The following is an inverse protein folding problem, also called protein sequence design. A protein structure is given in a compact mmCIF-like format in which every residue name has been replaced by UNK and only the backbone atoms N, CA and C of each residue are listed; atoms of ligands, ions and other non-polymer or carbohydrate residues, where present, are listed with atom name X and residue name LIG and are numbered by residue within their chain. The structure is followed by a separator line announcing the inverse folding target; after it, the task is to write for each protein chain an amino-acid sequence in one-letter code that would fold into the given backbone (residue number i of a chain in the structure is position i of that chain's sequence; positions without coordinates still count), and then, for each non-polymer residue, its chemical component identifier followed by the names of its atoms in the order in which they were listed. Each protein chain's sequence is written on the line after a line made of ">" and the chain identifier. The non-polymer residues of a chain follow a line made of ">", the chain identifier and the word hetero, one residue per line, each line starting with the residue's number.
data_IF_798337815045
#
_entry.id   IF_798337815045
#
_cell.length_a   1.000
_cell.length_b   1.000
_cell.length_c   1.000
_cell.angle_alpha   90.00
_cell.angle_beta   90.00
_cell.angle_gamma   90.00
#
_symmetry.space_group_name_H-M   'P 1'
#
loop_
_entity.id
_entity.type
_entity.pdbx_description
1 polymer ?
#
# COMPACT_ATOMS: atom_id res chain seq x y z
N UNK A 1 -27.85 -2.03 -5.51
CA UNK A 1 -26.41 -2.75 -4.61
C UNK A 1 -26.22 -3.80 -5.87
N UNK A 2 -26.27 -4.10 -7.02
CA UNK A 2 -26.22 -4.93 -8.00
C UNK A 2 -25.63 -4.55 -9.32
N UNK A 3 -25.66 -2.83 -9.44
CA UNK A 3 -25.25 -2.31 -10.64
C UNK A 3 -24.10 -1.89 -10.58
N UNK A 4 -23.03 -1.80 -9.28
CA UNK A 4 -22.11 -0.72 -9.16
C UNK A 4 -20.84 -1.80 -9.60
N UNK A 5 -20.67 -3.57 -9.58
CA UNK A 5 -20.03 -4.49 -9.88
C UNK A 5 -19.56 -4.16 -11.27
N UNK A 6 -20.71 -4.06 -12.58
CA UNK A 6 -19.85 -3.62 -13.58
C UNK A 6 -19.18 -2.46 -14.06
N UNK A 7 -19.43 -1.34 -13.09
CA UNK A 7 -18.88 0.21 -12.86
C UNK A 7 -17.72 -0.25 -12.92
N UNK A 8 -17.05 -1.06 -11.83
CA UNK A 8 -16.13 -1.14 -11.05
C UNK A 8 -14.90 -1.88 -11.66
N UNK A 9 -16.09 -3.11 -12.64
CA UNK A 9 -15.42 -3.72 -13.52
C UNK A 9 -14.38 -2.85 -14.53
N UNK A 10 -15.86 -2.28 -15.08
CA UNK A 10 -15.24 -0.97 -16.37
C UNK A 10 -14.30 0.08 -16.23
N UNK A 11 -14.09 0.53 -14.61
CA UNK A 11 -13.17 1.29 -13.85
C UNK A 11 -11.63 0.40 -13.88
N UNK A 12 -11.45 -0.72 -13.08
CA UNK A 12 -10.54 -1.21 -13.05
C UNK A 12 -10.01 -1.65 -14.70
N UNK A 13 -10.96 -1.97 -15.44
CA UNK A 13 -10.36 -2.40 -16.83
C UNK A 13 -9.34 -0.99 -17.97
N UNK A 14 -10.11 0.23 -17.51
CA UNK A 14 -9.94 1.69 -17.98
C UNK A 14 -8.74 2.39 -17.02
N UNK A 15 -8.35 1.61 -15.71
CA UNK A 15 -7.37 2.13 -15.02
C UNK A 15 -5.90 1.33 -15.55
N UNK A 16 -5.93 -0.14 -15.79
CA UNK A 16 -4.79 -0.97 -16.09
C UNK A 16 -4.57 -0.49 -17.27
N UNK A 17 -5.77 -0.10 -18.69
CA UNK A 17 -5.41 0.16 -19.73
C UNK A 17 -4.33 1.66 -20.08
N UNK A 18 -4.54 2.02 -18.96
CA UNK A 18 -4.29 3.31 -18.82
C UNK A 18 -2.27 3.14 -18.62
N UNK A 19 -2.63 2.80 -17.29
CA UNK A 19 -0.89 2.16 -17.32
C UNK A 19 -0.26 1.14 -18.23
N UNK A 20 -0.80 0.17 -18.87
CA UNK A 20 0.05 -0.36 -19.37
C UNK A 20 -0.05 -0.32 -20.85
N UNK A 21 -0.74 1.20 -21.44
CA UNK A 21 -0.54 1.71 -22.70
C UNK A 21 1.04 2.45 -22.96
N UNK A 22 1.84 2.75 -21.45
CA UNK A 22 2.79 3.62 -21.56
C UNK A 22 4.22 3.09 -21.49
N UNK A 23 4.19 1.39 -21.99
CA UNK A 23 5.56 0.88 -21.84
C UNK A 23 6.38 0.27 -23.53
N UNK A 24 5.51 -0.58 -24.22
CA UNK A 24 5.56 -0.91 -25.49
C UNK A 24 6.31 -2.11 -26.17
N UNK A 25 6.73 -3.37 -24.89
CA UNK A 25 6.98 -4.85 -26.07
C UNK A 25 6.40 -5.72 -25.19
N UNK A 26 4.98 -6.14 -25.44
CA UNK A 26 4.12 -7.01 -25.36
C UNK A 26 3.50 -7.99 -26.06
N UNK A 27 4.09 -9.03 -26.86
CA UNK A 27 3.23 -9.85 -28.15
C UNK A 27 3.47 -11.50 -28.03
N UNK A 28 4.10 -11.77 -27.12
CA UNK A 28 4.75 -13.05 -26.85
C UNK A 28 3.87 -14.46 -25.61
N UNK A 29 3.88 -13.95 -24.94
CA UNK A 29 3.36 -15.25 -24.19
C UNK A 29 1.58 -15.62 -23.37
N UNK A 30 0.96 -14.77 -23.97
CA UNK A 30 -0.32 -14.67 -23.23
C UNK A 30 -1.37 -15.66 -23.12
N UNK A 31 -0.88 -17.08 -23.48
CA UNK A 31 -1.51 -18.22 -24.14
C UNK A 31 -2.19 -18.79 -23.18
N UNK A 32 -2.16 -18.55 -21.89
CA UNK A 32 -2.81 -19.45 -20.67
C UNK A 32 -3.41 -19.44 -19.43
N UNK A 33 -4.06 -17.98 -19.51
CA UNK A 33 -5.25 -17.36 -18.49
C UNK A 33 -6.21 -17.57 -18.67
N UNK A 34 -7.35 -18.47 -18.34
CA UNK A 34 -8.70 -18.58 -18.16
C UNK A 34 -9.50 -19.03 -19.56
N UNK A 35 -10.12 -20.15 -19.20
CA UNK A 35 -10.66 -20.11 -20.89
C UNK A 35 -12.06 -19.38 -21.57
N UNK A 36 -12.15 -18.44 -20.07
CA UNK A 36 -13.62 -17.47 -20.59
C UNK A 36 -13.28 -15.99 -20.84
N UNK A 37 -12.24 -15.94 -20.61
CA UNK A 37 -11.35 -14.57 -21.29
C UNK A 37 -10.55 -14.57 -22.13
N UNK A 38 -11.23 -14.12 -23.43
CA UNK A 38 -10.73 -13.98 -24.46
C UNK A 38 -9.12 -13.90 -24.50
N UNK A 39 -8.29 -14.02 -24.46
CA UNK A 39 -7.25 -13.43 -25.14
C UNK A 39 -7.36 -12.61 -25.99
N UNK A 40 -7.68 -12.80 -27.35
CA UNK A 40 -7.67 -11.73 -28.56
C UNK A 40 -8.64 -10.62 -27.82
N UNK A 41 -9.53 -10.48 -27.00
CA UNK A 41 -10.27 -9.22 -26.52
C UNK A 41 -8.95 -8.48 -25.63
N UNK A 42 -8.08 -8.95 -25.40
CA UNK A 42 -6.57 -7.83 -24.42
C UNK A 42 -5.78 -8.01 -25.46
N UNK A 43 -5.64 -8.54 -26.51
CA UNK A 43 -4.71 -8.61 -27.67
C UNK A 43 -5.88 -7.08 -28.57
N UNK A 44 -6.67 -7.41 -28.81
CA UNK A 44 -7.49 -5.73 -29.70
C UNK A 44 -7.41 -4.66 -29.26
N UNK A 45 -7.79 -4.68 -28.54
CA UNK A 45 -8.05 -3.71 -26.95
C UNK A 45 -6.63 -2.67 -26.91
N UNK A 46 -5.51 -3.44 -27.27
CA UNK A 46 -4.19 -2.61 -26.86
C UNK A 46 -3.70 -2.54 -25.43
N UNK A 47 -4.29 -3.51 -24.95
CA UNK A 47 -4.73 -2.96 -23.84
C UNK A 47 -3.24 -3.20 -22.62
N UNK A 48 -2.46 -4.23 -23.41
CA UNK A 48 -1.17 -4.54 -22.29
C UNK A 48 -0.06 -4.43 -23.61
N UNK A 49 1.11 -3.80 -23.27
CA UNK A 49 2.08 -3.36 -23.95
C UNK A 49 3.51 -3.64 -23.41
N UNK A 50 4.02 -4.32 -22.15
CA UNK A 50 5.19 -4.61 -22.16
C UNK A 50 5.02 -5.34 -20.53
N UNK A 51 4.46 -6.14 -20.24
CA UNK A 51 3.90 -7.15 -19.26
C UNK A 51 5.45 -8.04 -19.11
N UNK A 52 5.67 -8.90 -18.43
CA UNK A 52 6.24 -9.84 -17.53
C UNK A 52 4.96 -10.97 -17.83
N UNK A 53 5.62 -12.53 -18.02
CA UNK A 53 4.72 -13.29 -17.47
C UNK A 53 3.95 -13.06 -16.30
N UNK A 54 4.82 -12.80 -15.22
CA UNK A 54 4.19 -12.47 -13.55
C UNK A 54 3.36 -11.02 -13.71
N UNK A 55 3.81 -10.37 -14.34
CA UNK A 55 2.71 -9.00 -14.47
C UNK A 55 1.36 -9.71 -15.23
N UNK A 56 1.45 -10.24 -15.82
CA UNK A 56 0.08 -11.27 -17.17
C UNK A 56 -0.70 -11.90 -16.01
N UNK A 57 -0.30 -12.68 -14.98
CA UNK A 57 -0.39 -13.47 -14.11
C UNK A 57 -1.13 -12.98 -13.17
N UNK A 58 -0.43 -11.95 -12.84
CA UNK A 58 -1.10 -10.98 -12.02
C UNK A 58 -2.23 -10.02 -12.36
N UNK A 59 -2.32 -9.23 -13.19
CA UNK A 59 -3.26 -9.01 -14.31
C UNK A 59 -4.20 -9.73 -14.00
N UNK A 60 -4.27 -11.37 -14.69
CA UNK A 60 -5.47 -11.64 -14.62
C UNK A 60 -6.14 -12.17 -13.07
N UNK A 61 -5.20 -12.05 -12.18
CA UNK A 61 -5.80 -12.27 -10.92
C UNK A 61 -6.44 -11.12 -10.42
N UNK A 62 -6.34 -9.72 -11.17
CA UNK A 62 -6.48 -8.84 -10.81
C UNK A 62 -7.90 -8.40 -11.46
N UNK A 63 -8.10 -8.74 -12.57
CA UNK A 63 -9.60 -8.15 -13.78
C UNK A 63 -10.58 -10.08 -12.82
N UNK A 64 -10.10 -11.08 -12.41
CA UNK A 64 -10.87 -11.75 -11.40
C UNK A 64 -11.50 -11.81 -10.32
N UNK A 65 -10.80 -10.97 -9.68
CA UNK A 65 -10.63 -10.28 -7.87
C UNK A 65 -12.27 -9.09 -8.28
N UNK A 66 -12.87 -9.61 -7.57
CA UNK A 66 -14.29 -8.84 -7.79
C UNK A 66 -13.91 -7.37 -6.80
N UNK A 67 -13.65 -7.50 -5.91
CA UNK A 67 -13.50 -6.34 -4.74
C UNK A 67 -12.09 -5.85 -4.25
N UNK A 68 -11.66 -4.96 -4.46
CA UNK A 68 -10.34 -4.10 -3.78
C UNK A 68 -11.00 -3.13 -2.86
N UNK A 69 -10.11 -2.79 -1.94
CA UNK A 69 -10.41 -1.56 -0.97
C UNK A 69 -9.33 -0.59 -1.31
N UNK A 70 -7.68 -1.02 -1.62
CA UNK A 70 -6.67 -0.43 -1.51
C UNK A 70 -6.22 0.49 -3.13
N UNK A 71 -6.02 1.63 -2.96
CA UNK A 71 -6.02 2.38 -3.94
C UNK A 71 -5.52 2.51 -5.39
N UNK A 72 -4.18 1.78 -5.31
CA UNK A 72 -3.87 1.18 -6.14
C UNK A 72 -3.27 -0.32 -6.27
N UNK A 73 -4.43 -1.05 -5.83
CA UNK A 73 -4.35 -2.78 -6.20
C UNK A 73 -3.38 -3.22 -4.90
N UNK A 74 -2.85 -2.54 -3.63
CA UNK A 74 -2.00 -3.08 -2.63
C UNK A 74 -2.51 -4.56 -2.20
N UNK A 75 -3.86 -4.63 -1.82
CA UNK A 75 -4.45 -5.96 -1.23
C UNK A 75 -4.33 -7.02 -2.21
N UNK A 76 -4.56 -6.76 -3.53
CA UNK A 76 -4.58 -7.54 -5.15
C UNK A 76 -3.34 -8.10 -4.75
N UNK A 77 -2.51 -7.57 -4.92
CA UNK A 77 -0.75 -7.33 -4.91
C UNK A 77 -0.44 -8.71 -3.86
N UNK A 78 -0.85 -8.35 -2.50
CA UNK A 78 -0.24 -9.00 -1.08
C UNK A 78 -1.44 -10.35 -1.37
N UNK A 79 -2.39 -10.19 -1.68
CA UNK A 79 -2.98 -11.34 -2.00
C UNK A 79 -2.93 -12.60 -3.37
N UNK A 80 -1.94 -11.92 -4.22
CA UNK A 80 -1.35 -12.62 -5.38
C UNK A 80 0.47 -13.19 -4.90
N UNK A 81 0.92 -12.23 -4.43
CA UNK A 81 2.26 -12.65 -3.98
C UNK A 81 2.42 -13.62 -3.04
N UNK A 82 1.30 -13.71 -1.56
CA UNK A 82 1.37 -14.82 -0.60
C UNK A 82 0.37 -16.05 -1.06
N UNK A 83 -0.21 -15.87 -2.48
CA UNK A 83 -1.01 -17.03 -3.08
C UNK A 83 -2.17 -17.20 -2.39
N UNK A 84 -3.12 -16.13 -2.24
CA UNK A 84 -3.90 -15.88 -1.30
C UNK A 84 -4.14 -16.40 0.25
N UNK A 85 -2.53 -16.35 0.89
CA UNK A 85 -2.87 -16.74 2.10
C UNK A 85 -4.01 -16.16 3.04
N UNK A 86 -4.80 -17.13 4.03
CA UNK A 86 -5.24 -16.92 5.25
C UNK A 86 -4.37 -16.98 6.67
N UNK A 87 -5.01 -16.04 7.28
CA UNK A 87 -4.83 -16.53 9.06
C UNK A 87 -3.04 -15.41 8.73
N UNK A 88 -2.92 -14.53 8.01
CA UNK A 88 -1.61 -13.23 7.80
C UNK A 88 -2.03 -12.30 8.81
N UNK A 89 -0.54 -12.05 9.31
CA UNK A 89 -0.04 -10.52 9.67
C UNK A 89 0.11 -9.73 9.04
N UNK A 90 -0.42 -8.22 9.14
CA UNK A 90 0.00 -7.42 8.74
C UNK A 90 -0.07 -6.08 9.60
N UNK A 91 0.71 -4.89 8.73
CA UNK A 91 0.54 -3.97 9.71
C UNK A 91 -0.09 -2.15 8.69
N UNK A 92 -0.36 -1.73 9.07
CA UNK A 92 -1.10 -0.39 8.44
C UNK A 92 -0.97 0.55 8.71
N UNK A 93 -0.05 2.14 7.94
CA UNK A 93 0.15 3.27 9.14
C UNK A 93 -0.19 4.46 8.09
N UNK A 94 -0.68 5.24 8.37
CA UNK A 94 -1.90 5.56 7.31
C UNK A 94 -3.63 5.45 7.13
N UNK A 95 -4.01 4.81 8.40
CA UNK A 95 -5.18 3.52 8.00
C UNK A 95 -6.64 4.48 7.70
N UNK A 96 -6.74 6.17 8.37
CA UNK A 96 -8.01 6.74 8.29
C UNK A 96 -8.83 6.20 8.46
N UNK A 97 -10.06 6.40 7.66
CA UNK A 97 -11.31 5.65 8.01
C UNK A 97 -11.10 4.09 8.49
N UNK A 98 -10.06 3.62 8.05
CA UNK A 98 -10.09 2.03 7.82
C UNK A 98 -10.70 1.39 6.66
N UNK A 99 -11.44 1.66 5.59
CA UNK A 99 -12.25 1.13 4.87
C UNK A 99 -11.21 1.40 3.30
N UNK A 100 -11.82 3.47 3.39
CA UNK A 100 -11.44 3.81 1.65
C UNK A 100 -10.13 4.07 1.57
N UNK A 101 -9.71 3.34 0.73
CA UNK A 101 -8.59 2.96 -0.08
C UNK A 101 -7.45 2.16 0.81
N UNK A 102 -8.13 1.29 2.27
CA UNK A 102 -7.33 0.91 3.00
C UNK A 102 -6.56 -0.38 2.38
N UNK A 103 -5.22 -0.79 2.40
CA UNK A 103 -4.63 -1.98 1.86
C UNK A 103 -4.30 -2.94 2.24
N UNK A 104 -5.10 -3.06 3.81
CA UNK A 104 -5.15 -4.39 4.58
C UNK A 104 -6.48 -4.75 5.07
N UNK A 105 -7.80 -4.20 4.51
CA UNK A 105 -8.93 -4.13 4.85
C UNK A 105 -9.83 -5.44 4.42
N UNK A 106 -9.31 -6.03 2.81
CA UNK A 106 -9.70 -6.97 2.10
C UNK A 106 -9.03 -8.28 3.03
N UNK A 107 -7.37 -8.01 3.09
CA UNK A 107 -6.80 -9.43 3.78
C UNK A 107 -7.77 -9.57 5.79
N UNK A 108 -7.90 -8.80 6.34
CA UNK A 108 -8.95 -8.49 7.49
C UNK A 108 -10.14 -9.62 7.29
N UNK A 109 -10.75 -9.13 6.85
CA UNK A 109 -12.00 -9.49 6.15
C UNK A 109 -12.34 -10.54 5.44
N UNK A 110 -11.61 -10.78 4.22
CA UNK A 110 -12.21 -12.07 3.55
C UNK A 110 -11.45 -13.24 3.30
N UNK A 111 -9.95 -12.63 4.20
CA UNK A 111 -8.70 -13.83 4.48
C UNK A 111 -8.35 -14.17 5.79
N UNK A 112 -9.14 -13.43 7.26
CA UNK A 112 -8.77 -13.57 8.31
C UNK A 112 -7.71 -13.22 8.52
N UNK A 113 -6.81 -12.33 7.55
CA UNK A 113 -5.71 -11.66 8.43
C UNK A 113 -5.69 -10.94 9.99
N UNK A 114 -4.76 -10.82 11.18
CA UNK A 114 -4.95 -10.16 11.66
C UNK A 114 -3.74 -8.64 11.89
N UNK A 115 -3.69 -8.16 12.75
CA UNK A 115 -2.13 -6.49 12.65
C UNK A 115 -2.67 -5.81 13.41
N UNK A 116 -2.13 -4.37 12.65
CA UNK A 116 -2.11 -3.11 13.52
C UNK A 116 -2.37 -2.55 12.75
N UNK A 117 -3.28 -1.13 12.89
CA UNK A 117 -3.31 0.09 12.31
C UNK A 117 -2.83 1.16 13.40
N UNK A 118 -2.45 2.23 12.84
CA UNK A 118 -2.07 3.12 12.96
C UNK A 118 -2.46 4.56 12.69
N UNK A 119 -3.14 5.40 13.23
CA UNK A 119 -3.64 6.65 12.54
C UNK A 119 -3.53 7.70 13.65
N UNK A 120 -2.63 8.70 13.41
CA UNK A 120 -2.68 10.01 14.16
C UNK A 120 -3.59 11.05 14.27
N UNK A 121 -4.50 11.07 13.20
CA UNK A 121 -5.39 12.23 13.25
C UNK A 121 -6.93 11.84 14.24
N UNK A 122 -7.35 13.05 14.74
CA UNK A 122 -8.19 12.07 15.33
C UNK A 122 -9.75 12.56 14.69
N UNK A 123 -9.82 12.90 13.66
CA UNK A 123 -11.11 12.85 13.67
C UNK A 123 -11.34 11.53 12.52
N UNK A 124 -10.18 10.57 12.26
CA UNK A 124 -10.62 9.52 11.93
C UNK A 124 -10.92 8.64 12.89
N UNK A 125 -10.60 8.87 14.18
CA UNK A 125 -10.47 7.65 15.31
C UNK A 125 -11.60 6.80 15.54
N UNK A 126 -13.04 7.50 15.39
CA UNK A 126 -13.92 7.16 15.59
C UNK A 126 -14.65 5.98 14.70
N UNK A 127 -14.09 6.19 13.55
CA UNK A 127 -14.68 5.31 12.26
C UNK A 127 -13.85 3.85 12.00
N UNK A 128 -12.48 4.55 12.22
CA UNK A 128 -11.45 2.98 12.20
C UNK A 128 -11.44 2.62 13.16
N UNK A 129 -12.27 2.56 14.50
CA UNK A 129 -12.59 1.92 16.01
C UNK A 129 -13.72 1.17 15.78
N UNK A 130 -14.53 1.74 14.64
CA UNK A 130 -15.80 1.30 14.44
C UNK A 130 -15.67 0.37 12.87
N UNK A 131 -14.61 0.28 12.16
CA UNK A 131 -15.04 -0.63 11.42
C UNK A 131 -13.79 -1.56 11.16
N UNK A 132 -13.02 -1.44 11.74
CA UNK A 132 -11.92 -2.50 11.93
C UNK A 132 -11.72 -3.37 13.35
N UNK A 133 -11.28 -4.73 13.47
CA UNK A 133 -11.07 -5.14 14.26
C UNK A 133 -9.71 -5.70 14.62
N UNK A 134 -8.82 -5.43 14.32
CA UNK A 134 -7.46 -4.85 14.00
C UNK A 134 -6.78 -4.24 15.33
N UNK A 135 -5.44 -4.39 15.85
CA UNK A 135 -5.17 -3.36 17.00
C UNK A 135 -4.68 -2.39 16.58
N UNK A 136 -5.86 -1.21 17.46
CA UNK A 136 -5.34 0.09 17.22
C UNK A 136 -4.04 1.05 17.46
N UNK A 137 -3.46 1.97 17.18
CA UNK A 137 -2.77 2.62 17.78
C UNK A 137 -3.04 4.09 16.93
N UNK A 138 -2.92 5.31 17.90
CA UNK A 138 -3.29 6.01 17.76
C UNK A 138 -1.96 7.51 18.07
N UNK A 139 -1.00 6.99 17.47
CA UNK A 139 0.50 7.72 17.88
C UNK A 139 0.77 7.42 16.27
N UNK A 140 1.62 8.37 16.01
CA UNK A 140 1.99 8.89 14.52
C UNK A 140 3.26 7.68 14.56
N UNK A 141 3.14 7.26 13.51
CA UNK A 141 4.49 6.50 13.41
C UNK A 141 5.67 7.55 12.40
N UNK A 142 7.01 6.89 13.45
CA UNK A 142 7.88 7.85 13.20
C UNK A 142 9.29 7.22 13.30
N UNK A 143 10.27 7.72 13.02
CA UNK A 143 12.02 7.74 13.27
C UNK A 143 12.14 7.39 14.88
N UNK A 144 11.57 8.50 15.79
CA UNK A 144 11.61 8.23 17.37
C UNK A 144 10.27 8.06 18.02
N UNK A 145 10.46 7.49 18.99
CA UNK A 145 8.90 7.48 20.31
C UNK A 145 9.51 8.42 21.66
N UNK A 146 7.71 8.55 21.58
CA UNK A 146 7.53 9.56 23.00
C UNK A 146 8.33 10.73 22.55
N UNK A 147 8.01 11.02 21.76
CA UNK A 147 7.99 12.67 20.95
C UNK A 147 6.77 13.43 20.67
N UNK A 148 6.70 14.58 20.23
CA UNK A 148 5.46 15.36 20.37
C UNK A 148 5.83 16.26 19.04
N UNK A 149 5.53 15.68 17.72
CA UNK A 149 5.22 16.44 16.51
C UNK A 149 4.17 17.05 16.36
N UNK A 150 4.39 18.27 15.05
CA UNK A 150 3.50 18.79 14.91
C UNK A 150 3.07 18.34 13.59
N UNK A 151 1.71 17.92 13.59
CA UNK A 151 0.89 17.28 12.18
C UNK A 151 -0.04 18.46 11.91
N UNK A 152 -0.18 18.17 10.56
CA UNK A 152 -1.03 18.90 9.69
C UNK A 152 -1.94 18.36 9.18
N UNK A 153 -3.14 18.24 9.88
CA UNK A 153 -4.79 18.15 10.15
C UNK A 153 -4.98 18.86 8.74
N UNK A 154 -5.02 18.71 7.53
CA UNK A 154 -5.12 18.99 6.04
C UNK A 154 -7.05 19.11 6.37
N UNK A 155 -7.05 20.08 5.32
CA UNK A 155 -8.80 20.38 5.05
C UNK A 155 -9.14 18.99 4.64
N UNK A 156 -8.59 18.34 3.43
CA UNK A 156 -8.78 16.74 3.23
C UNK A 156 -7.97 16.31 4.03
N UNK A 157 -8.97 15.41 4.82
CA UNK A 157 -7.82 14.56 6.12
C UNK A 157 -6.95 13.47 5.96
N UNK A 158 -7.21 13.09 4.73
CA UNK A 158 -6.66 11.66 4.22
C UNK A 158 -5.01 12.33 3.94
N UNK A 159 -4.74 13.96 3.61
CA UNK A 159 -3.39 14.08 3.44
C UNK A 159 -2.89 14.74 4.35
N UNK A 160 -3.02 13.85 5.97
CA UNK A 160 -2.11 14.63 7.10
C UNK A 160 -1.02 13.55 6.91
N UNK A 161 -0.03 14.98 7.44
CA UNK A 161 1.61 14.92 7.25
C UNK A 161 2.42 15.47 8.95
N UNK A 162 3.56 15.27 8.87
CA UNK A 162 4.15 16.05 9.84
C UNK A 162 4.58 17.06 9.12
N UNK A 163 4.85 18.65 9.87
CA UNK A 163 4.98 19.71 9.44
C UNK A 163 7.01 19.38 9.33
N UNK A 164 6.98 19.94 8.37
CA UNK A 164 8.51 19.61 7.66
C UNK A 164 8.76 18.92 6.11
N UNK A 165 7.41 18.24 6.11
CA UNK A 165 7.26 16.66 4.81
C UNK A 165 6.34 17.81 3.72
N UNK A 166 5.54 18.67 4.08
CA UNK A 166 4.76 19.22 3.13
C UNK A 166 4.40 19.56 2.31
N UNK A 167 5.71 19.50 1.95
CA UNK A 167 6.58 20.31 0.60
C UNK A 167 7.36 19.42 -0.80
N UNK A 168 6.95 18.01 -0.27
CA UNK A 168 7.91 17.04 -0.60
C UNK A 168 6.75 16.10 -1.89
N UNK A 169 5.55 15.70 -1.46
CA UNK A 169 4.96 14.92 -2.66
C UNK A 169 4.06 15.59 -3.22
N UNK A 170 3.64 17.01 -2.95
CA UNK A 170 3.45 17.67 -4.22
C UNK A 170 1.67 17.95 -3.81
N UNK A 171 1.36 17.31 -2.62
CA UNK A 171 -0.65 17.95 -1.87
C UNK A 171 -0.34 19.18 -1.36
N UNK A 172 1.12 20.15 -1.38
CA UNK A 172 0.58 21.70 -0.72
C UNK A 172 -0.09 22.56 -1.35
N UNK A 173 -0.59 22.57 -2.08
CA UNK A 173 -1.73 23.24 -2.45
C UNK A 173 -3.04 22.40 -1.97
N UNK A 174 -3.48 21.79 -1.55
CA UNK A 174 -4.75 21.10 -1.18
C UNK A 174 -4.40 21.22 0.66
N UNK A 175 -3.20 20.99 1.02
CA UNK A 175 -3.00 21.65 2.17
C UNK A 175 -2.68 23.01 3.00
N UNK A 176 -3.41 24.15 1.91
CA UNK A 176 -3.31 25.32 2.29
C UNK A 176 -4.63 25.92 2.97
N UNK A 177 -5.32 25.08 3.57
CA UNK A 177 -6.33 25.03 4.77
C UNK A 177 -5.71 24.01 5.69
N UNK A 178 -5.04 24.01 6.73
CA UNK A 178 -5.19 22.73 7.77
C UNK A 178 -5.51 23.33 9.28
N UNK A 179 -5.53 22.66 9.98
CA UNK A 179 -4.65 22.94 11.40
C UNK A 179 -3.89 22.09 11.64
N UNK A 180 -3.35 23.05 12.83
CA UNK A 180 -1.96 22.12 13.57
C UNK A 180 -2.00 21.18 14.57
N UNK A 181 -2.10 19.86 15.08
CA UNK A 181 -2.35 19.44 16.43
C UNK A 181 -0.53 19.03 16.39
N UNK A 182 -0.59 18.67 17.89
CA UNK A 182 0.71 17.72 18.12
C UNK A 182 0.42 16.44 18.21
N UNK A 183 0.80 16.02 17.86
CA UNK A 183 0.69 13.80 18.13
C UNK A 183 1.95 13.04 18.62
N UNK A 184 1.96 12.20 19.21
CA UNK A 184 2.92 11.38 20.24
C UNK A 184 3.62 10.35 18.97
N UNK A 185 4.40 10.66 18.99
CA UNK A 185 5.27 9.26 17.98
C UNK A 185 5.75 8.32 18.68
N UNK A 186 5.77 6.95 17.80
CA UNK A 186 5.98 5.76 18.18
C UNK A 186 7.09 5.02 17.15
N UNK A 187 8.50 4.75 17.58
CA UNK A 187 8.91 3.69 16.11
C UNK A 187 8.39 2.75 15.53
N UNK A 188 8.36 2.46 14.41
CA UNK A 188 7.81 1.27 13.66
C UNK A 188 7.98 -0.17 14.81
N UNK A 189 9.61 -0.27 15.22
CA UNK A 189 10.15 -1.50 16.06
C UNK A 189 8.97 -1.33 17.25
N UNK A 190 8.95 -0.12 18.08
CA UNK A 190 8.40 0.14 19.31
C UNK A 190 6.78 -0.24 19.24
N UNK A 191 6.09 0.09 18.02
CA UNK A 191 4.57 -0.46 17.84
C UNK A 191 4.85 -1.89 17.55
N UNK A 192 5.36 -2.74 16.98
CA UNK A 192 5.81 -4.10 16.53
C UNK A 192 5.84 -4.66 17.89
N UNK A 193 6.69 -4.20 18.90
CA UNK A 193 7.07 -4.50 20.33
C UNK A 193 5.81 -4.69 21.42
N UNK A 194 4.89 -3.09 21.18
CA UNK A 194 3.97 -3.21 22.00
C UNK A 194 2.77 -3.68 21.51
N UNK A 195 2.37 -3.92 20.70
CA UNK A 195 1.60 -4.80 20.15
C UNK A 195 1.78 -6.22 20.04
N UNK A 196 2.86 -6.89 21.05
CA UNK A 196 3.07 -8.49 20.74
C UNK A 196 3.25 -9.00 19.18
N UNK A 197 3.68 -8.20 18.39
CA UNK A 197 3.75 -8.84 16.69
C UNK A 197 4.26 -10.26 16.44
N UNK A 198 3.86 -11.13 15.53
CA UNK A 198 4.58 -11.98 15.50
C UNK A 198 6.39 -11.64 14.59
N UNK A 199 7.20 -12.18 14.91
CA UNK A 199 8.74 -11.72 14.36
C UNK A 199 8.63 -11.73 12.89
N UNK A 200 7.89 -12.63 12.39
CA UNK A 200 7.14 -13.36 10.79
C UNK A 200 6.24 -12.56 10.86
N UNK A 201 6.12 -11.26 9.79
CA UNK A 201 5.06 -10.31 9.48
C UNK A 201 4.79 -10.59 7.58
N UNK A 202 3.51 -10.89 7.13
CA UNK A 202 2.99 -11.09 5.78
C UNK A 202 3.53 -10.01 5.22
N UNK A 203 2.69 -8.87 6.05
CA UNK A 203 2.84 -7.36 4.79
C UNK A 203 2.88 -5.89 5.66
N UNK A 204 3.46 -5.03 5.57
CA UNK A 204 3.54 -3.98 6.10
C UNK A 204 3.09 -2.73 4.75
N UNK A 205 1.94 -2.04 5.10
CA UNK A 205 1.71 -1.13 4.37
C UNK A 205 1.96 0.68 4.98
N UNK A 206 3.13 1.14 4.69
CA UNK A 206 3.74 2.60 5.02
C UNK A 206 3.32 3.60 3.57
N UNK A 207 1.89 4.62 4.61
CA UNK A 207 1.61 5.53 3.86
C UNK A 207 1.55 6.34 5.10
N UNK A 208 2.23 7.66 4.73
CA UNK A 208 2.71 8.50 5.84
C UNK A 208 3.02 10.32 4.98
N UNK A 209 2.88 10.32 3.80
CA UNK A 209 2.64 11.48 2.97
C UNK A 209 4.18 12.32 3.51
N UNK A 210 4.64 11.32 2.88
CA UNK A 210 6.15 11.61 2.90
C UNK A 210 7.36 11.16 4.11
N UNK A 211 7.49 10.60 4.96
CA UNK A 211 8.54 10.58 6.20
C UNK A 211 8.74 9.03 6.34
N UNK A 212 8.19 8.36 4.65
CA UNK A 212 8.76 6.86 4.97
C UNK A 212 10.37 6.43 5.05
N UNK A 213 10.76 7.04 4.45
CA UNK A 213 12.52 6.71 4.30
C UNK A 213 13.32 7.17 6.00
N UNK A 214 12.49 8.10 6.60
CA UNK A 214 12.96 8.37 7.87
C UNK A 214 12.50 7.20 8.98
N UNK A 215 11.60 6.58 8.61
CA UNK A 215 10.56 5.39 9.14
C UNK A 215 11.65 3.81 9.17
N UNK A 216 12.05 3.83 8.22
CA UNK A 216 12.47 2.50 7.64
C UNK A 216 14.03 2.51 8.16
N UNK A 217 15.11 3.77 7.52
CA UNK A 217 15.83 4.11 8.07
C UNK A 217 16.65 3.48 9.27
N UNK A 218 15.00 3.76 9.92
CA UNK A 218 14.93 3.60 11.83
C UNK A 218 14.59 2.08 12.48
N UNK A 219 14.41 1.22 11.32
CA UNK A 219 13.93 0.05 11.20
C UNK A 219 14.89 -1.04 11.23
N UNK A 220 14.38 -2.16 12.24
CA UNK A 220 15.41 -3.29 12.38
C UNK A 220 14.94 -4.56 11.58
N UNK A 221 15.90 -4.35 10.61
CA UNK A 221 15.73 -5.34 9.74
C UNK A 221 16.03 -6.92 10.17
N UNK A 222 16.83 -6.77 10.62
CA UNK A 222 17.55 -8.13 11.50
C UNK A 222 16.87 -8.76 12.14
N UNK A 223 16.04 -7.72 12.99
CA UNK A 223 15.04 -8.67 13.63
C UNK A 223 13.79 -8.71 13.80
N UNK A 224 12.99 -8.32 12.49
CA UNK A 224 12.26 -8.57 12.04
C UNK A 224 12.35 -9.18 10.70
N UNK A 225 11.39 -10.13 10.74
CA UNK A 225 10.90 -10.75 9.17
C UNK A 225 9.79 -10.60 8.28
N UNK A 226 9.27 -9.49 7.58
CA UNK A 226 9.00 -9.03 6.35
C UNK A 226 8.81 -9.43 5.61
N UNK A 227 7.39 -10.00 5.19
CA UNK A 227 7.71 -10.88 3.33
C UNK A 227 7.49 -9.39 2.87
N UNK A 228 6.81 -9.04 2.53
CA UNK A 228 6.26 -7.90 1.78
C UNK A 228 5.93 -6.53 2.40
N UNK A 229 5.96 -5.51 1.13
CA UNK A 229 6.08 -3.88 1.46
C UNK A 229 5.35 -3.19 0.83
N UNK A 230 4.40 -2.09 0.82
CA UNK A 230 4.12 -1.32 -0.17
C UNK A 230 4.68 0.72 0.97
N UNK A 231 4.99 0.99 -0.01
CA UNK A 231 5.66 2.27 0.78
C UNK A 231 5.25 3.48 -0.05
N UNK A 232 4.46 4.28 -0.12
CA UNK A 232 4.11 5.89 -0.60
C UNK A 232 5.15 6.09 -1.03
N UNK A 233 5.58 6.60 -2.25
CA UNK A 233 6.92 7.72 -2.39
C UNK A 233 6.43 8.97 -3.22
N UNK A 234 5.63 9.36 -3.65
CA UNK A 234 4.33 10.25 -4.48
C UNK A 234 5.78 10.95 -5.44
N UNK A 235 6.18 9.91 -6.11
CA UNK A 235 7.21 10.00 -7.42
C UNK A 235 8.67 11.16 -7.03
N UNK A 236 8.76 11.30 -5.90
CA UNK A 236 9.85 12.38 -4.96
C UNK A 236 10.83 11.75 -5.40
N UNK A 237 11.73 12.35 -5.53
CA UNK A 237 13.58 12.15 -5.06
C UNK A 237 13.86 11.30 -4.48
N UNK A 238 13.43 10.93 -3.58
CA UNK A 238 13.32 9.53 -1.75
C UNK A 238 13.25 8.27 -1.99
N UNK A 239 12.21 8.10 -3.57
CA UNK A 239 12.42 6.58 -3.99
C UNK A 239 13.41 6.08 -4.30
N UNK A 240 14.83 6.96 -4.65
CA UNK A 240 16.07 6.12 -5.06
C UNK A 240 16.94 5.94 -3.74
N UNK A 241 16.29 6.30 -2.81
CA UNK A 241 17.17 6.66 -0.90
C UNK A 241 15.90 4.79 -0.57
N UNK A 242 14.80 5.35 -0.90
CA UNK A 242 14.06 3.80 -0.62
C UNK A 242 14.59 2.54 -1.46
N UNK A 243 14.72 2.67 -2.76
CA UNK A 243 14.92 1.87 -3.09
C UNK A 243 16.22 0.87 -2.92
N UNK A 244 17.31 2.18 -2.86
CA UNK A 244 18.68 1.65 -2.27
C UNK A 244 18.40 0.63 -0.66
N UNK A 245 18.22 1.24 0.27
CA UNK A 245 17.52 0.78 1.75
C UNK A 245 16.86 -0.62 1.25
N UNK A 246 16.19 -0.41 0.93
CA UNK A 246 15.23 -2.07 0.42
C UNK A 246 16.03 -3.25 -0.37
N UNK A 247 17.07 -2.95 -0.88
CA UNK A 247 17.81 -3.81 -1.92
C UNK A 247 19.15 -4.01 -0.40
N UNK A 248 19.64 -2.90 0.26
CA UNK A 248 20.64 -3.46 1.10
C UNK A 248 20.29 -4.03 1.87
N UNK A 249 18.54 -4.37 2.42
CA UNK A 249 17.92 -5.06 3.52
C UNK A 249 17.58 -6.50 2.79
N UNK A 250 18.11 -6.67 1.38
CA UNK A 250 17.59 -7.80 0.72
C UNK A 250 16.27 -7.68 0.50
N UNK A 251 15.77 -7.37 -0.22
CA UNK A 251 14.56 -6.77 -0.96
C UNK A 251 14.30 -6.36 -2.44
N UNK A 252 13.41 -7.21 -3.40
CA UNK A 252 13.38 -6.97 -4.64
C UNK A 252 12.45 -5.64 -4.83
N UNK A 253 12.38 -4.74 -5.73
CA UNK A 253 10.92 -3.69 -6.37
C UNK A 253 9.94 -4.32 -7.42
N UNK A 254 9.05 -4.89 -6.80
CA UNK A 254 8.02 -5.10 -7.69
C UNK A 254 6.92 -4.42 -8.49
N UNK A 255 6.88 -4.83 -9.61
CA UNK A 255 5.60 -4.47 -10.71
C UNK A 255 5.62 -2.49 -10.79
N UNK A 256 6.99 -2.29 -11.11
CA UNK A 256 7.20 -0.61 -10.67
C UNK A 256 6.10 -0.13 -12.06
N UNK A 257 5.78 -0.58 -13.08
CA UNK A 257 5.09 -0.14 -14.06
C UNK A 257 3.89 0.09 -13.61
N UNK A 258 2.81 -1.33 -12.23
CA UNK A 258 1.72 -0.61 -11.78
C UNK A 258 1.51 0.15 -10.48
N UNK A 259 3.05 -0.20 -9.59
CA UNK A 259 2.73 0.72 -8.48
C UNK A 259 2.28 2.33 -8.43
N UNK A 260 2.39 2.60 -9.17
CA UNK A 260 1.85 3.91 -9.50
C UNK A 260 3.00 4.72 -8.54
N UNK A 261 2.47 5.62 -7.54
CA UNK A 261 3.04 6.38 -6.46
C UNK A 261 3.38 5.80 -5.27
N UNK A 262 3.58 4.03 -5.50
CA UNK A 262 3.81 3.22 -4.03
C UNK A 262 5.34 2.57 -4.66
N UNK A 263 5.74 2.27 -3.94
CA UNK A 263 6.91 1.26 -4.20
C UNK A 263 6.60 -0.15 -3.67
N UNK A 264 6.25 -1.38 -4.38
CA UNK A 264 6.45 -2.58 -3.38
C UNK A 264 7.45 -3.37 -3.36
N UNK A 265 7.66 -3.71 -2.12
CA UNK A 265 9.04 -4.70 -2.26
C UNK A 265 8.71 -5.90 -1.72
N UNK A 266 9.58 -7.19 -2.22
CA UNK A 266 9.10 -8.44 -1.63
C UNK A 266 10.08 -9.07 -1.28
N UNK A 267 10.21 -9.57 0.18
CA UNK A 267 11.97 -10.00 0.54
C UNK A 267 12.41 -11.39 -0.53
N UNK A 268 13.91 -11.09 -0.97
CA UNK A 268 14.62 -12.35 -1.41
C UNK A 268 14.97 -13.17 -0.60
N UNK A 269 14.48 -14.23 -0.81
CA UNK A 269 15.10 -15.62 -0.08
C UNK A 269 16.13 -16.22 -0.41
N UNK A 270 17.15 -16.04 0.21
CA UNK A 270 18.73 -16.67 -0.14
C UNK A 270 18.56 -18.09 0.17
#
# INVERSE_FOLDING_TARGET
>A
MQSLIPSLRNHILRHAARILIKSGTFRRHLGTLDPNLDPNFLRAAGLIRNATDEEAVFVRDLVNATNAYAQIWQDLWVLHETRRKRDGYFVEFGATDGIDCSNTYLLERDFNWRGILAEPNPVWHTELMRNRTAKIDLRCVFSGSGERVKFVAAKYPVLGTILGFESGDGHKAARSEHSIIEVETVTLNGLLEQHDAPHDIDYISVDTEGSELEILECFDFSRWNVMLWSVEHNMTQREQGLDRLMREHGYERRYPSCSGIDAWYRRVTS
#
